data_IF_906679710493
#
_entry.id   IF_906679710493
#
_cell.length_a   1.000
_cell.length_b   1.000
_cell.length_c   1.000
_cell.angle_alpha   90.00
_cell.angle_beta   90.00
_cell.angle_gamma   90.00
#
_symmetry.space_group_name_H-M   'P 1'
#
loop_
_entity.id
_entity.type
_entity.pdbx_description
1 polymer ?
#
# COMPACT_ATOMS: atom_id res chain seq x y z
N UNK A 1 15.42 -10.61 -4.97
CA UNK A 1 14.71 -10.73 -5.43
C UNK A 1 13.80 -9.47 -6.10
N UNK A 2 13.24 -9.54 -7.56
CA UNK A 2 13.60 -8.40 -8.14
C UNK A 2 11.84 -8.78 -8.63
N UNK A 3 11.13 -9.46 -8.05
CA UNK A 3 9.66 -9.79 -8.19
C UNK A 3 8.50 -8.79 -7.80
N UNK A 4 8.03 -8.88 -9.19
CA UNK A 4 6.88 -7.57 -9.49
C UNK A 4 5.33 -8.11 -9.41
N UNK A 5 5.25 -9.24 -9.96
CA UNK A 5 4.12 -10.16 -9.67
C UNK A 5 3.10 -9.52 -8.29
N UNK A 6 1.67 -9.60 -8.68
CA UNK A 6 0.88 -9.42 -7.28
C UNK A 6 0.46 -10.27 -6.55
N UNK A 7 0.99 -11.48 -6.34
CA UNK A 7 2.01 -12.02 -5.76
C UNK A 7 3.35 -12.29 -5.25
N UNK A 8 4.31 -11.05 -5.40
CA UNK A 8 5.62 -10.79 -4.86
C UNK A 8 5.53 -10.87 -2.94
N UNK A 9 6.56 -11.37 -2.53
CA UNK A 9 6.41 -11.21 -1.13
C UNK A 9 6.48 -9.67 -0.67
N UNK A 10 5.59 -9.77 0.09
CA UNK A 10 5.43 -8.72 0.90
C UNK A 10 6.48 -7.93 1.60
N UNK A 11 6.76 -8.95 2.47
CA UNK A 11 7.74 -9.02 3.63
C UNK A 11 8.15 -7.70 4.34
N UNK A 12 9.22 -7.01 3.00
CA UNK A 12 9.83 -5.73 3.46
C UNK A 12 9.36 -4.77 3.33
N UNK A 13 8.11 -4.62 2.57
CA UNK A 13 7.20 -3.82 2.44
C UNK A 13 6.23 -3.46 3.85
N UNK A 14 5.85 -4.67 4.60
CA UNK A 14 5.66 -4.82 6.12
C UNK A 14 6.15 -4.50 6.82
N UNK A 15 7.22 -4.59 6.70
CA UNK A 15 8.25 -4.10 8.02
C UNK A 15 8.42 -2.46 8.05
N UNK A 16 8.82 -2.00 6.59
CA UNK A 16 8.66 -0.76 6.27
C UNK A 16 7.46 0.45 6.96
N UNK A 17 6.39 0.13 6.65
CA UNK A 17 5.00 0.28 6.88
C UNK A 17 4.75 0.11 8.30
N UNK A 18 5.47 -0.63 9.23
CA UNK A 18 5.16 -0.79 10.25
C UNK A 18 6.18 0.43 11.32
N UNK A 19 7.25 0.21 10.75
CA UNK A 19 8.62 1.11 10.67
C UNK A 19 7.51 2.72 11.00
N UNK A 20 7.83 3.13 9.70
CA UNK A 20 6.91 4.34 9.25
C UNK A 20 5.88 5.03 10.07
N UNK A 21 4.70 3.82 9.79
CA UNK A 21 3.63 4.55 10.51
C UNK A 21 3.80 4.89 12.60
N UNK A 22 4.55 3.68 13.08
CA UNK A 22 4.86 3.82 13.93
C UNK A 22 5.73 5.61 14.53
N UNK A 23 6.84 5.58 13.70
CA UNK A 23 6.96 6.83 13.33
C UNK A 23 6.09 7.67 13.20
N UNK A 24 5.17 7.91 12.38
CA UNK A 24 4.20 9.28 11.95
C UNK A 24 3.29 9.49 13.30
N UNK A 25 2.85 8.04 13.88
CA UNK A 25 1.69 7.66 15.18
C UNK A 25 2.50 8.55 16.03
N UNK A 26 3.79 8.48 16.71
CA UNK A 26 4.22 9.06 18.10
C UNK A 26 4.62 10.67 17.52
N UNK A 27 4.78 10.95 16.46
CA UNK A 27 5.29 12.65 16.08
C UNK A 27 3.34 13.12 15.68
N UNK A 28 2.46 12.57 15.80
CA UNK A 28 1.33 13.11 15.22
C UNK A 28 1.06 13.26 13.37
N UNK A 29 1.68 13.10 12.71
CA UNK A 29 1.80 13.05 11.14
C UNK A 29 1.22 12.37 10.29
N UNK A 30 -0.08 12.85 10.01
CA UNK A 30 -0.56 12.33 8.77
C UNK A 30 -0.09 11.76 7.49
N UNK A 31 -0.75 10.75 7.19
CA UNK A 31 0.85 9.20 5.91
C UNK A 31 -0.81 9.22 4.97
N UNK A 32 -0.44 9.04 3.74
CA UNK A 32 -1.09 8.35 2.64
C UNK A 32 -0.11 7.06 2.40
N UNK A 33 -0.43 5.93 2.05
CA UNK A 33 0.73 5.08 0.94
C UNK A 33 0.41 5.30 -0.45
N UNK A 34 1.41 4.74 -0.63
CA UNK A 34 1.83 5.19 -2.68
C UNK A 34 1.68 3.42 -2.41
N UNK A 35 0.31 2.68 -3.55
CA UNK A 35 -0.73 3.68 -3.65
C UNK A 35 -1.62 1.85 -3.30
N UNK A 36 -2.45 2.53 -3.65
CA UNK A 36 -3.82 0.93 -3.60
C UNK A 36 -4.51 0.51 -5.31
N UNK A 37 -3.99 -0.63 -5.43
CA UNK A 37 -4.30 -1.20 -6.27
C UNK A 37 -5.61 -1.95 -6.48
N UNK A 38 -6.16 -2.55 -5.27
CA UNK A 38 -7.64 -3.35 -5.07
C UNK A 38 -7.57 -4.57 -5.58
N UNK A 39 -8.57 -4.65 -6.81
CA UNK A 39 -8.76 -5.94 -7.03
C UNK A 39 -8.07 -6.10 -8.61
N UNK A 40 -7.59 -4.80 -9.31
CA UNK A 40 -7.05 -5.04 -10.23
C UNK A 40 -5.49 -5.46 -10.22
N UNK A 41 -4.99 -6.17 -11.10
CA UNK A 41 -4.32 -7.01 -11.75
C UNK A 41 -2.91 -6.30 -12.50
N UNK A 42 -1.92 -6.80 -13.03
CA UNK A 42 -1.29 -6.29 -14.23
C UNK A 42 -1.43 -7.92 -14.97
N UNK A 43 -1.59 -7.06 -15.99
CA UNK A 43 -1.63 -8.40 -17.11
C UNK A 43 -0.22 -9.13 -17.11
N UNK A 44 1.08 -8.06 -17.59
CA UNK A 44 2.17 -8.41 -17.41
C UNK A 44 2.68 -8.01 -16.22
N UNK A 45 3.46 -8.37 -15.18
CA UNK A 45 3.93 -7.82 -14.11
C UNK A 45 5.26 -6.66 -14.70
N UNK A 46 5.76 -5.52 -14.08
CA UNK A 46 7.07 -5.38 -14.08
C UNK A 46 6.94 -4.58 -16.05
N UNK A 47 6.06 -4.23 -16.09
CA UNK A 47 5.62 -3.39 -17.73
C UNK A 47 4.70 -2.13 -17.51
N UNK A 48 5.16 -1.09 -18.09
CA UNK A 48 3.92 0.15 -18.10
C UNK A 48 2.69 -0.49 -18.81
N UNK A 49 1.73 0.48 -18.16
CA UNK A 49 0.12 0.01 -18.33
C UNK A 49 -0.12 0.49 -19.98
N UNK A 50 -0.79 -0.72 -20.57
CA UNK A 50 -1.52 -0.59 -22.29
C UNK A 50 -3.12 -0.22 -21.83
N UNK A 51 -3.30 0.12 -22.88
CA UNK A 51 -4.92 0.66 -23.42
C UNK A 51 -5.55 -1.04 -23.08
N UNK A 52 -6.42 -1.19 -21.85
CA UNK A 52 -7.17 -2.49 -21.65
C UNK A 52 -6.44 -3.38 -20.63
N UNK A 53 -5.45 -2.93 -20.13
CA UNK A 53 -5.22 -3.18 -19.19
C UNK A 53 -5.62 -2.87 -17.56
N UNK A 54 -6.07 -3.44 -16.47
CA UNK A 54 -6.21 -2.77 -14.98
C UNK A 54 -5.81 -1.73 -14.41
N UNK A 55 -6.71 -0.36 -14.25
CA UNK A 55 -5.96 0.16 -13.44
C UNK A 55 -5.55 -0.50 -11.95
N UNK A 56 -4.28 0.05 -11.99
CA UNK A 56 -4.31 0.01 -10.29
C UNK A 56 -3.38 1.21 -10.04
N UNK A 57 -2.72 1.26 -8.61
CA UNK A 57 -2.33 2.53 -7.87
C UNK A 57 -0.91 3.25 -9.15
N UNK A 58 -0.12 2.12 -9.38
CA UNK A 58 0.83 2.55 -10.47
C UNK A 58 0.24 3.37 -11.61
N UNK A 59 0.99 4.38 -11.72
CA UNK A 59 0.21 5.27 -12.56
C UNK A 59 1.13 4.99 -14.28
N UNK A 60 0.73 5.24 -15.22
CA UNK A 60 0.78 4.87 -17.23
C UNK A 60 2.02 4.77 -17.48
N UNK A 61 3.18 5.90 -16.65
CA UNK A 61 4.65 6.34 -17.17
C UNK A 61 5.79 5.34 -15.82
N UNK A 62 4.86 4.45 -14.74
CA UNK A 62 5.39 3.46 -14.02
C UNK A 62 5.47 2.22 -14.58
N UNK A 63 6.06 1.22 -14.10
CA UNK A 63 5.51 -0.68 -14.62
C UNK A 63 4.78 -0.91 -13.37
N UNK A 64 3.43 -1.28 -13.74
CA UNK A 64 2.37 -2.00 -13.27
C UNK A 64 3.06 -3.27 -12.24
N UNK A 65 2.83 -2.99 -10.62
CA UNK A 65 2.94 -4.01 -9.82
C UNK A 65 4.70 -3.47 -9.12
N UNK A 66 4.59 -2.03 -9.42
CA UNK A 66 5.77 -1.71 -8.31
C UNK A 66 5.58 -1.63 -7.35
N UNK A 67 5.17 -0.45 -6.63
CA UNK A 67 4.14 0.16 -5.42
C UNK A 67 2.74 0.12 -4.81
N UNK A 68 1.98 -0.79 -5.84
CA UNK A 68 0.22 -1.19 -5.75
C UNK A 68 0.12 -2.19 -4.54
N UNK A 69 -0.53 -2.01 -3.75
CA UNK A 69 -1.05 -2.42 -2.38
C UNK A 69 -2.18 -3.33 -3.11
N UNK A 70 -2.24 -4.42 -3.45
CA UNK A 70 -3.61 -5.84 -3.63
C UNK A 70 -4.49 -5.62 -2.80
N UNK A 71 -5.51 -6.10 -2.74
CA UNK A 71 -6.73 -6.58 -1.94
C UNK A 71 -6.33 -8.05 -1.45
N UNK A 72 -5.81 -8.71 -2.27
CA UNK A 72 -4.76 -9.68 -1.41
C UNK A 72 -3.66 -9.73 -0.48
N UNK A 73 -2.68 -8.17 -0.33
CA UNK A 73 -2.14 -8.17 0.39
C UNK A 73 -2.13 -8.39 2.02
N UNK A 74 -3.05 -9.52 2.60
CA UNK A 74 -3.55 -8.82 3.50
C UNK A 74 -2.63 -8.55 5.20
N UNK A 75 -1.48 -8.99 4.86
CA UNK A 75 -0.69 -8.12 6.08
C UNK A 75 -0.68 -6.93 6.04
N UNK A 76 -0.24 -6.34 4.90
CA UNK A 76 -0.22 -5.16 4.74
C UNK A 76 -1.45 -4.07 4.89
N UNK A 77 -2.63 -4.65 4.36
CA UNK A 77 -3.75 -3.92 4.88
C UNK A 77 -4.08 -3.64 6.26
N UNK A 78 -3.35 -5.39 6.87
CA UNK A 78 -4.26 -5.19 8.48
C UNK A 78 -3.40 -4.56 9.25
N UNK A 79 -2.14 -3.84 8.49
CA UNK A 79 -1.05 -3.33 9.13
C UNK A 79 -1.60 -1.52 9.16
N UNK A 80 -2.50 -1.29 8.50
CA UNK A 80 -2.96 0.05 7.40
C UNK A 80 -4.25 0.10 8.16
N UNK A 81 -4.99 -1.11 8.59
CA UNK A 81 -6.24 -1.02 9.07
C UNK A 81 -5.91 -0.64 10.40
N UNK A 82 -4.76 -1.19 11.00
CA UNK A 82 -4.42 -1.00 12.62
C UNK A 82 -3.55 0.43 12.75
N UNK A 83 -3.07 0.92 11.83
CA UNK A 83 -2.77 2.54 12.21
C UNK A 83 -3.89 2.81 11.86
N UNK A 84 -4.90 3.04 11.36
CA UNK A 84 -6.14 3.79 10.74
C UNK A 84 -7.02 3.97 11.31
N UNK A 85 -7.01 2.78 12.48
CA UNK A 85 -8.30 2.75 13.55
C UNK A 85 -7.97 3.45 14.67
N UNK A 86 -6.16 3.54 15.21
CA UNK A 86 -5.86 4.19 16.10
C UNK A 86 -5.93 5.89 16.37
N UNK A 87 -5.84 6.17 15.06
CA UNK A 87 -5.83 7.68 14.70
C UNK A 87 -7.02 8.28 14.95
N UNK A 88 -8.51 7.32 14.57
CA UNK A 88 -9.76 7.83 14.73
C UNK A 88 -9.94 8.05 16.94
N UNK A 89 -9.29 6.85 17.10
CA UNK A 89 -9.72 7.15 18.51
C UNK A 89 -8.93 8.31 19.55
N UNK A 90 -7.89 8.87 18.84
CA UNK A 90 -7.35 10.27 19.31
C UNK A 90 -7.85 11.41 19.25
N UNK A 91 -8.86 11.52 18.38
CA UNK A 91 -9.93 13.17 18.43
C UNK A 91 -11.09 13.43 19.49
N UNK A 92 -11.63 11.67 19.88
CA UNK A 92 -12.73 12.44 20.83
C UNK A 92 -11.85 12.75 22.36
N UNK A 93 -10.71 13.36 23.04
CA UNK A 93 -10.75 13.29 23.76
C UNK A 93 -10.09 14.67 24.58
N UNK A 94 -10.47 15.61 23.75
CA UNK A 94 -10.25 17.31 23.64
C UNK A 94 -11.60 17.66 23.97
N UNK A 95 -12.85 17.80 24.64
CA UNK A 95 -13.78 18.43 24.16
C UNK A 95 -14.70 18.40 25.50
#
# INVERSE_FOLDING_TARGET
>A
NDDHSSTASITVRDQYYRAVFQFARNHNIPVNFWAYGGEGRPRIPHVNWAQGDDFIGDPPHEPQGWYSVYDTDTSTLEIIHHFASMTTTKSSANT
#
